data_IF_933477745524
#
_entry.id   IF_933477745524
#
_cell.length_a   1.000
_cell.length_b   1.000
_cell.length_c   1.000
_cell.angle_alpha   90.00
_cell.angle_beta   90.00
_cell.angle_gamma   90.00
#
_symmetry.space_group_name_H-M   'P 1'
#
loop_
_entity.id
_entity.type
_entity.pdbx_description
1 polymer ?
#
# COMPACT_ATOMS: atom_id res chain seq x y z
N UNK A 1 -7.51 23.11 0.70
CA UNK A 1 -5.99 23.75 0.54
C UNK A 1 -5.56 23.55 -0.52
N UNK A 2 -5.14 24.62 -1.42
CA UNK A 2 -5.23 24.88 -3.25
C UNK A 2 -3.17 23.99 -3.49
N UNK A 3 -3.18 23.54 -3.97
CA UNK A 3 -1.96 22.55 -4.19
C UNK A 3 -1.83 22.76 -5.74
N UNK A 4 -0.89 23.03 -6.82
CA UNK A 4 -0.32 22.65 -7.99
C UNK A 4 0.62 22.22 -8.51
N UNK A 5 1.18 21.49 -9.80
CA UNK A 5 2.10 21.04 -10.38
C UNK A 5 2.93 21.67 -11.03
N UNK A 6 3.61 22.55 -10.81
CA UNK A 6 4.86 23.05 -11.33
C UNK A 6 6.11 23.40 -11.70
N UNK A 7 6.34 23.63 -13.24
CA UNK A 7 7.73 23.51 -14.06
C UNK A 7 8.54 24.28 -13.04
N UNK A 8 9.38 24.00 -12.45
CA UNK A 8 10.44 25.14 -11.60
C UNK A 8 11.55 25.27 -12.24
N UNK A 9 11.59 27.12 -11.96
CA UNK A 9 12.67 27.73 -12.63
C UNK A 9 13.54 27.72 -11.38
N UNK A 10 13.15 27.13 -10.07
CA UNK A 10 13.98 27.00 -8.62
C UNK A 10 13.27 25.95 -7.87
N UNK A 11 14.20 25.04 -8.25
CA UNK A 11 14.10 23.40 -7.40
C UNK A 11 14.11 23.72 -5.82
N UNK A 12 12.96 22.61 -5.47
CA UNK A 12 13.79 22.69 -4.01
C UNK A 12 15.08 21.90 -3.51
N UNK A 13 15.60 22.61 -3.43
CA UNK A 13 17.39 21.88 -2.76
C UNK A 13 17.38 21.39 -1.20
N UNK A 14 16.46 21.89 -0.45
CA UNK A 14 16.81 22.13 0.94
C UNK A 14 16.11 20.28 1.09
N UNK A 15 16.53 19.67 2.24
CA UNK A 15 15.92 18.46 2.73
C UNK A 15 14.73 18.82 3.14
N UNK A 16 13.62 19.06 2.73
CA UNK A 16 12.46 18.99 3.43
C UNK A 16 11.20 18.24 2.63
N UNK A 17 10.47 17.85 3.60
CA UNK A 17 9.42 17.33 2.47
C UNK A 17 9.06 17.68 1.18
N UNK A 18 8.84 16.90 0.54
CA UNK A 18 8.41 17.71 -1.35
C UNK A 18 7.76 15.91 -2.61
N UNK A 19 7.10 16.45 -3.14
CA UNK A 19 6.70 15.58 -4.30
C UNK A 19 7.93 16.30 -5.63
N UNK A 20 8.26 15.01 -6.65
CA UNK A 20 8.45 15.56 -7.98
C UNK A 20 10.05 16.32 -7.30
N UNK A 21 10.75 16.73 -8.55
CA UNK A 21 11.69 17.64 -8.82
C UNK A 21 12.63 16.80 -8.39
N UNK A 22 14.17 17.09 -8.13
CA UNK A 22 15.50 15.97 -8.00
C UNK A 22 15.76 15.88 -6.89
N UNK A 23 16.28 14.57 -5.99
CA UNK A 23 16.28 14.49 -4.63
C UNK A 23 17.37 14.84 -4.11
N UNK A 24 17.05 15.59 -2.78
CA UNK A 24 18.33 16.41 -1.77
C UNK A 24 19.11 15.16 -1.05
N UNK A 25 20.15 14.36 -1.83
CA UNK A 25 20.41 13.55 -1.37
C UNK A 25 21.27 14.44 0.35
N UNK A 26 21.10 13.29 0.86
CA UNK A 26 21.95 12.98 2.05
C UNK A 26 23.44 12.82 2.37
N UNK A 27 23.54 11.48 1.76
CA UNK A 27 24.80 10.70 1.55
C UNK A 27 25.28 10.50 -0.13
N UNK A 28 25.87 9.74 -0.34
CA UNK A 28 26.42 9.01 -1.67
C UNK A 28 25.21 8.83 -2.20
N UNK A 29 24.61 9.79 -3.47
CA UNK A 29 23.68 9.31 -4.37
C UNK A 29 23.67 7.70 -4.58
N UNK A 30 22.25 7.01 -4.51
CA UNK A 30 21.77 5.86 -4.95
C UNK A 30 20.57 5.85 -5.68
N UNK A 31 20.62 6.13 -7.10
CA UNK A 31 18.97 6.08 -7.85
C UNK A 31 18.84 4.97 -8.22
N UNK A 32 17.86 4.24 -7.58
CA UNK A 32 17.40 2.68 -8.13
C UNK A 32 16.93 2.43 -9.56
N UNK A 33 17.10 1.45 -9.45
CA UNK A 33 16.98 0.89 -11.42
C UNK A 33 15.96 -0.20 -11.39
N UNK A 34 14.93 -0.28 -12.02
CA UNK A 34 13.70 -1.27 -12.10
C UNK A 34 14.01 -2.81 -12.37
N UNK A 35 14.09 -3.67 -11.42
CA UNK A 35 14.39 -5.14 -11.49
C UNK A 35 13.89 -5.54 -12.89
N UNK A 36 12.86 -5.40 -13.40
CA UNK A 36 12.78 -5.91 -15.12
C UNK A 36 12.96 -5.15 -15.97
N UNK A 37 12.68 -3.74 -15.84
CA UNK A 37 13.50 -3.18 -17.16
C UNK A 37 14.62 -2.72 -17.10
N UNK A 38 15.25 -2.42 -15.90
CA UNK A 38 16.99 -2.28 -15.92
C UNK A 38 17.11 -0.50 -15.98
N UNK A 39 15.69 0.26 -16.19
CA UNK A 39 15.60 1.48 -16.42
C UNK A 39 16.31 2.13 -14.86
N UNK A 40 16.31 3.29 -14.78
CA UNK A 40 16.45 4.41 -13.49
C UNK A 40 14.68 4.21 -13.37
N UNK A 41 14.73 4.60 -12.03
CA UNK A 41 12.77 4.37 -11.50
C UNK A 41 12.33 6.18 -11.51
N UNK A 42 11.49 6.45 -11.41
CA UNK A 42 11.12 7.90 -11.44
C UNK A 42 11.17 7.96 -10.14
N UNK A 43 11.50 9.40 -9.56
CA UNK A 43 11.73 10.06 -8.16
C UNK A 43 10.11 10.44 -8.05
N UNK A 44 9.60 9.85 -6.97
CA UNK A 44 8.17 10.22 -6.70
C UNK A 44 8.40 11.59 -5.28
N UNK A 45 8.97 11.64 -4.52
CA UNK A 45 9.21 12.74 -3.79
C UNK A 45 10.45 11.70 -2.21
N UNK A 46 10.35 13.18 -1.29
CA UNK A 46 11.11 12.55 -0.27
C UNK A 46 9.95 13.25 0.66
N UNK A 47 10.96 12.94 2.13
CA UNK A 47 10.35 13.07 3.32
C UNK A 47 11.60 12.75 4.57
N UNK A 48 11.13 13.83 5.67
CA UNK A 48 12.15 13.64 6.80
C UNK A 48 11.68 12.50 7.75
N UNK A 49 12.65 12.07 8.08
CA UNK A 49 12.02 11.18 8.90
C UNK A 49 12.20 11.38 10.82
N UNK A 50 11.35 11.21 11.61
CA UNK A 50 11.55 11.59 12.63
C UNK A 50 12.39 11.28 13.73
N UNK A 51 13.01 12.02 14.74
CA UNK A 51 13.90 11.70 15.35
C UNK A 51 15.65 12.31 16.02
N UNK A 52 16.24 12.16 16.16
CA UNK A 52 17.20 13.32 16.73
C UNK A 52 18.22 13.59 16.00
N UNK A 53 17.94 13.09 14.79
CA UNK A 53 18.74 13.65 13.54
C UNK A 53 18.39 13.53 12.06
N UNK A 54 18.79 14.29 11.33
CA UNK A 54 18.23 14.60 9.74
C UNK A 54 18.24 12.82 9.14
N UNK A 55 17.18 12.87 9.42
CA UNK A 55 17.15 11.37 7.74
C UNK A 55 16.00 11.92 6.77
N UNK A 56 16.21 11.64 5.95
CA UNK A 56 15.54 11.43 4.62
C UNK A 56 15.04 10.14 3.96
N UNK A 57 13.84 9.67 3.96
CA UNK A 57 13.18 8.91 2.82
C UNK A 57 13.19 9.92 1.29
N UNK A 58 13.71 8.70 0.40
CA UNK A 58 13.69 8.87 -1.07
C UNK A 58 12.30 7.85 -1.70
N UNK A 59 11.00 8.44 -2.31
CA UNK A 59 10.51 6.83 -2.75
C UNK A 59 10.35 7.30 -4.28
N UNK A 60 10.77 5.79 -4.95
CA UNK A 60 10.64 5.69 -6.51
C UNK A 60 9.93 4.88 -6.86
N UNK A 61 9.15 4.99 -7.64
CA UNK A 61 8.60 4.21 -8.46
C UNK A 61 8.62 3.23 -9.80
N UNK A 62 9.12 2.63 -10.15
CA UNK A 62 9.01 2.67 -11.97
C UNK A 62 8.04 2.78 -13.27
N UNK A 63 7.96 3.96 -13.50
CA UNK A 63 7.32 4.18 -14.85
C UNK A 63 7.00 3.82 -15.72
N UNK A 64 6.55 2.95 -16.05
CA UNK A 64 6.65 2.56 -17.90
C UNK A 64 5.37 2.66 -18.32
N UNK A 65 5.58 2.76 -19.96
CA UNK A 65 4.59 3.48 -20.90
C UNK A 65 3.39 2.57 -21.03
N UNK A 66 3.32 1.13 -20.94
CA UNK A 66 2.38 0.12 -20.75
C UNK A 66 2.05 -0.20 -19.62
N UNK A 67 2.51 0.53 -18.40
CA UNK A 67 1.97 -0.19 -17.01
C UNK A 67 1.89 -1.64 -16.86
N UNK A 68 3.20 -2.22 -17.28
CA UNK A 68 3.76 -3.80 -17.23
C UNK A 68 4.41 -3.84 -15.67
N UNK A 69 4.60 -2.98 -14.98
CA UNK A 69 5.43 -2.73 -14.25
C UNK A 69 4.34 -3.63 -12.55
N UNK A 70 5.20 -4.50 -12.11
CA UNK A 70 4.51 -5.01 -11.13
C UNK A 70 4.50 -4.25 -9.69
N UNK A 71 4.67 -2.90 -10.16
CA UNK A 71 4.50 -1.92 -8.44
C UNK A 71 3.96 -1.87 -7.25
N UNK A 72 2.93 -3.28 -7.12
CA UNK A 72 2.55 -3.27 -5.74
C UNK A 72 3.25 -4.33 -5.54
N UNK A 73 4.52 -5.00 -6.03
CA UNK A 73 4.90 -6.44 -5.55
C UNK A 73 5.93 -5.84 -4.32
N UNK A 74 6.35 -5.53 -3.34
CA UNK A 74 6.98 -4.98 -2.80
C UNK A 74 7.88 -5.70 -2.64
N UNK A 75 8.84 -6.65 -3.17
CA UNK A 75 10.06 -7.31 -3.22
C UNK A 75 10.33 -7.31 -5.15
N UNK A 76 9.24 -7.36 -6.34
CA UNK A 76 9.39 -6.77 -7.47
C UNK A 76 10.63 -6.46 -7.81
N UNK A 77 11.19 -4.91 -7.08
CA UNK A 77 11.93 -4.26 -7.37
C UNK A 77 11.60 -3.13 -8.48
N UNK A 78 10.51 -2.88 -8.43
CA UNK A 78 9.76 -1.76 -9.22
C UNK A 78 9.32 -1.16 -8.48
N UNK A 79 9.48 -0.85 -7.02
CA UNK A 79 9.32 0.44 -6.17
C UNK A 79 10.44 0.25 -5.17
N UNK A 80 10.91 1.57 -4.99
CA UNK A 80 12.28 1.34 -3.84
C UNK A 80 11.92 2.95 -2.76
N UNK A 81 11.90 2.61 -1.38
CA UNK A 81 11.82 2.94 -0.49
C UNK A 81 13.40 3.60 0.18
N UNK A 82 14.37 4.64 -0.03
CA UNK A 82 15.24 4.49 0.47
C UNK A 82 15.32 5.52 1.63
N UNK A 83 16.33 5.12 2.85
CA UNK A 83 16.42 5.96 3.63
C UNK A 83 18.00 6.69 3.71
N UNK A 84 18.17 7.43 3.77
CA UNK A 84 19.86 8.47 4.18
C UNK A 84 19.49 9.12 5.68
N UNK A 85 20.76 9.53 6.06
CA UNK A 85 22.12 8.32 6.34
C UNK A 85 21.69 7.22 6.97
N UNK A 86 22.59 6.23 6.74
CA UNK A 86 22.65 5.00 8.15
C UNK A 86 21.14 4.01 7.56
N UNK A 87 20.29 4.05 6.11
CA UNK A 87 19.55 3.19 5.74
C UNK A 87 20.51 2.08 5.28
N UNK A 88 19.32 1.03 4.61
CA UNK A 88 19.83 -0.25 4.47
C UNK A 88 19.06 -0.25 2.71
N UNK A 89 19.93 -0.83 1.81
CA UNK A 89 19.55 -0.99 0.58
C UNK A 89 19.11 -2.22 0.37
N UNK A 90 17.71 -2.74 0.43
CA UNK A 90 17.61 -4.21 0.01
C UNK A 90 17.89 -5.06 -0.95
N UNK A 91 18.25 -5.90 -0.69
CA UNK A 91 18.75 -7.13 -1.82
C UNK A 91 18.56 -7.34 -2.94
N UNK A 92 17.23 -7.00 -3.24
CA UNK A 92 16.86 -6.81 -4.48
C UNK A 92 16.57 -5.20 -5.03
N UNK A 93 16.66 -4.74 -4.70
CA UNK A 93 16.79 -2.93 -5.21
C UNK A 93 18.63 -3.23 -5.64
N UNK A 94 18.39 -2.57 -6.66
CA UNK A 94 19.67 -2.28 -7.98
C UNK A 94 19.19 -0.60 -7.81
N UNK A 95 20.38 -0.44 -8.16
CA UNK A 95 21.03 1.26 -8.64
C UNK A 95 21.36 1.89 -9.04
N UNK A 96 22.23 3.25 -9.42
CA UNK A 96 23.41 2.99 -9.91
C UNK A 96 23.61 4.85 -9.19
N UNK A 97 24.82 5.34 -8.97
CA UNK A 97 25.42 6.05 -8.29
C UNK A 97 25.18 7.68 -9.05
N UNK A 98 23.92 7.92 -9.50
CA UNK A 98 23.46 9.23 -9.67
C UNK A 98 22.99 10.36 -9.18
N UNK A 99 22.92 11.45 -9.41
CA UNK A 99 22.46 12.70 -8.77
C UNK A 99 21.54 13.32 -8.77
N UNK A 100 20.70 12.54 -10.51
CA UNK A 100 19.86 13.35 -10.75
C UNK A 100 19.15 12.14 -11.81
N UNK A 101 17.92 12.19 -12.11
CA UNK A 101 17.04 11.11 -13.46
C UNK A 101 15.45 11.73 -13.25
N UNK A 102 15.04 10.51 -13.58
CA UNK A 102 13.54 10.51 -13.94
C UNK A 102 12.52 11.08 -12.84
N UNK A 103 12.37 12.02 -13.40
CA UNK A 103 11.02 12.71 -11.66
C UNK A 103 9.34 12.75 -12.53
N UNK A 104 8.71 13.37 -11.38
CA UNK A 104 7.25 13.49 -11.92
C UNK A 104 7.57 14.68 -13.04
N UNK A 105 6.68 14.38 -13.51
CA UNK A 105 6.52 15.52 -14.92
C UNK A 105 5.13 15.72 -15.68
N UNK A 106 5.16 17.11 -16.43
CA UNK A 106 3.64 16.83 -17.46
C UNK A 106 4.36 17.16 -18.58
N UNK A 107 3.27 16.57 -19.41
CA UNK A 107 3.21 17.01 -20.49
C UNK A 107 3.39 18.56 -20.88
N UNK A 108 4.89 19.04 -22.08
CA UNK A 108 5.13 20.09 -22.83
C UNK A 108 3.99 20.24 -23.93
N UNK A 109 4.73 21.23 -24.70
CA UNK A 109 3.48 21.77 -25.75
C UNK A 109 3.88 20.39 -27.04
N UNK A 110 5.38 19.88 -26.60
CA UNK A 110 5.34 18.17 -27.87
C UNK A 110 4.77 17.50 -27.37
N UNK A 111 4.48 16.33 -27.59
CA UNK A 111 4.02 14.73 -26.86
C UNK A 111 4.69 14.60 -26.73
N UNK A 112 5.94 14.32 -26.88
CA UNK A 112 7.28 13.59 -26.36
C UNK A 112 8.12 14.59 -25.40
N UNK A 113 7.69 15.86 -25.24
CA UNK A 113 8.06 17.07 -23.80
C UNK A 113 7.63 16.12 -22.42
N UNK A 114 8.61 16.05 -21.71
CA UNK A 114 8.60 15.41 -20.16
C UNK A 114 9.03 16.80 -19.70
N UNK A 115 8.13 17.78 -19.28
CA UNK A 115 8.99 18.98 -17.97
C UNK A 115 9.00 18.34 -16.79
N UNK A 116 9.41 17.78 -16.00
CA UNK A 116 9.75 17.98 -14.70
C UNK A 116 9.11 18.77 -13.42
N UNK A 117 8.47 18.46 -12.90
CA UNK A 117 7.33 19.08 -11.66
C UNK A 117 7.75 18.75 -10.71
N UNK A 118 6.91 20.06 -10.04
CA UNK A 118 7.29 20.03 -8.48
C UNK A 118 6.04 20.47 -7.84
N UNK A 119 5.34 19.77 -6.70
CA UNK A 119 4.04 20.03 -5.93
C UNK A 119 4.34 21.80 -5.40
N UNK A 120 3.48 22.60 -4.97
CA UNK A 120 3.59 23.86 -4.81
C UNK A 120 2.25 23.99 -3.70
N UNK A 121 2.48 24.06 -2.45
CA UNK A 121 1.30 25.20 -1.88
C UNK A 121 1.02 26.50 -2.61
N UNK A 122 0.08 26.50 -2.97
CA UNK A 122 -0.42 28.02 -3.43
C UNK A 122 -1.02 28.91 -2.39
N UNK A 123 -0.45 29.80 -2.12
CA UNK A 123 -0.42 31.08 -1.51
C UNK A 123 -1.30 32.13 -1.78
N UNK A 124 -2.66 32.43 -0.99
CA UNK A 124 -3.36 33.67 -2.11
C UNK A 124 -3.10 34.42 -2.37
N UNK A 125 -3.91 34.58 -3.71
CA UNK A 125 -4.20 35.33 -4.70
C UNK A 125 -4.03 36.75 -4.17
N UNK A 126 -2.75 37.71 -3.28
CA UNK A 126 -2.92 38.64 -2.74
C UNK A 126 -3.39 40.00 -3.92
N UNK A 127 -2.43 39.89 -5.48
CA UNK A 127 -2.88 40.89 -6.54
C UNK A 127 -4.02 40.70 -6.36
N UNK A 128 -4.94 39.55 -7.06
CA UNK A 128 -6.25 39.60 -7.12
C UNK A 128 -7.62 40.44 -5.88
N UNK A 129 -6.57 40.25 -4.74
CA UNK A 129 -7.18 40.64 -3.42
C UNK A 129 -7.06 41.90 -3.73
N UNK A 130 -6.23 42.75 -3.81
CA UNK A 130 -5.32 43.61 -3.81
C UNK A 130 -6.53 44.91 -5.18
N UNK A 131 -6.56 44.32 -5.87
CA UNK A 131 -7.74 44.50 -6.86
C UNK A 131 -8.97 45.09 -6.53
N UNK A 132 -9.51 43.93 -5.87
CA UNK A 132 -10.81 43.95 -5.37
C UNK A 132 -10.69 45.00 -4.13
N UNK A 133 -9.67 45.57 -3.26
CA UNK A 133 -10.00 46.32 -2.38
C UNK A 133 -9.40 47.82 -3.16
N UNK A 134 -8.61 47.78 -4.25
CA UNK A 134 -8.51 49.26 -4.25
C UNK A 134 -9.73 49.37 -5.63
N UNK A 135 -10.56 48.56 -5.71
CA UNK A 135 -11.65 49.25 -6.65
C UNK A 135 -12.84 49.91 -5.48
N UNK A 136 -12.63 49.19 -4.11
CA UNK A 136 -13.76 48.89 -3.13
C UNK A 136 -13.04 51.31 -2.91
N UNK A 137 -12.18 51.42 -2.25
CA UNK A 137 -11.07 52.71 -1.82
C UNK A 137 -11.35 53.46 -2.87
N UNK A 138 -11.40 53.45 -4.21
CA UNK A 138 -11.47 54.18 -4.52
C UNK A 138 -13.08 54.73 -5.30
N UNK A 139 -13.62 54.19 -4.82
CA UNK A 139 -14.76 54.29 -5.15
C UNK A 139 -15.53 55.53 -4.70
N UNK A 140 -15.76 56.55 -5.46
CA UNK A 140 -16.53 58.24 -5.21
C UNK A 140 -14.94 59.23 -4.91
N UNK A 141 -13.74 58.68 -5.10
CA UNK A 141 -12.65 59.15 -5.05
C UNK A 141 -11.72 59.83 -6.72
N UNK A 142 -12.24 61.20 -6.62
CA UNK A 142 -11.89 61.99 -8.21
C UNK A 142 -10.63 61.85 -8.53
N UNK A 143 -10.66 61.43 -9.96
CA UNK A 143 -9.54 61.48 -10.66
C UNK A 143 -8.04 62.41 -10.67
N UNK A 144 -8.57 63.53 -10.18
CA UNK A 144 -7.97 64.61 -9.87
C UNK A 144 -7.15 64.50 -8.59
N UNK A 145 -7.65 64.11 -7.63
CA UNK A 145 -7.68 64.18 -5.86
C UNK A 145 -6.48 63.05 -5.72
N UNK A 146 -4.80 63.60 -5.98
CA UNK A 146 -3.86 63.03 -5.67
C UNK A 146 -3.62 62.05 -4.88
N UNK A 147 -3.80 63.30 -3.48
CA UNK A 147 -2.91 62.87 -1.91
C UNK A 147 -4.63 61.53 -1.58
N UNK A 148 -5.45 62.28 -1.67
CA UNK A 148 -6.91 61.29 -1.50
C UNK A 148 -6.77 59.34 -1.82
N UNK A 149 -6.51 59.22 -3.48
CA UNK A 149 -6.11 58.35 -4.17
C UNK A 149 -4.80 57.69 -3.76
N UNK A 150 -3.56 58.25 -3.30
CA UNK A 150 -2.61 57.64 -2.63
C UNK A 150 -3.25 57.05 -1.27
N UNK A 151 -3.98 57.79 -0.55
CA UNK A 151 -4.32 57.16 0.88
C UNK A 151 -5.53 56.07 0.75
N UNK A 152 -6.01 56.35 -0.32
CA UNK A 152 -7.17 54.81 -0.60
C UNK A 152 -6.31 53.71 -1.00
N UNK A 153 -5.23 53.65 -1.79
CA UNK A 153 -4.50 52.45 -2.13
C UNK A 153 -3.43 52.06 -1.33
N UNK A 154 -3.12 52.56 -0.45
CA UNK A 154 -2.67 52.27 0.59
C UNK A 154 -3.25 51.74 1.80
N UNK A 155 -4.80 51.84 2.41
CA UNK A 155 -5.67 51.62 2.67
C UNK A 155 -6.03 50.03 1.75
N UNK A 156 -6.13 50.30 0.87
CA UNK A 156 -6.49 48.95 0.01
C UNK A 156 -5.22 47.93 0.41
N UNK A 157 -3.76 47.99 0.34
CA UNK A 157 -2.79 47.28 0.41
C UNK A 157 -2.83 46.62 2.15
N UNK A 158 -2.96 47.64 3.05
CA UNK A 158 -3.10 46.84 4.26
C UNK A 158 -4.04 46.19 4.18
N UNK A 159 -5.37 46.42 3.36
CA UNK A 159 -6.35 45.43 3.66
C UNK A 159 -6.33 44.38 3.17
N UNK A 160 -5.40 44.44 1.90
CA UNK A 160 -5.27 42.81 0.84
C UNK A 160 -4.08 42.27 1.94
N UNK A 161 -3.14 42.48 2.60
CA UNK A 161 -2.07 42.08 3.51
C UNK A 161 -2.66 41.60 4.39
N UNK A 162 -3.98 42.13 5.17
CA UNK A 162 -4.77 41.13 6.25
C UNK A 162 -5.41 40.49 5.89
N UNK A 163 -5.97 40.76 4.92
CA UNK A 163 -7.26 39.57 4.26
C UNK A 163 -6.09 38.49 3.57
N UNK A 164 -4.60 38.27 2.94
CA UNK A 164 -4.14 37.18 2.79
C UNK A 164 -3.89 36.31 3.64
N UNK A 165 -3.47 37.39 4.64
CA UNK A 165 -2.73 36.77 5.76
C UNK A 165 -3.62 35.82 6.57
N UNK A 166 -4.89 36.28 6.42
CA UNK A 166 -6.04 35.28 7.34
C UNK A 166 -6.61 34.70 6.74
N UNK A 167 -6.76 33.93 4.84
CA UNK A 167 -6.94 32.95 4.26
C UNK A 167 -6.17 32.57 4.25
N UNK A 168 -4.05 32.98 4.37
CA UNK A 168 -3.20 32.10 4.61
C UNK A 168 -3.69 30.97 5.98
N UNK A 169 -3.49 31.73 7.16
CA UNK A 169 -3.57 31.34 8.07
C UNK A 169 -4.77 30.30 8.35
N UNK A 170 -6.23 30.68 7.76
CA UNK A 170 -6.91 29.46 7.54
C UNK A 170 -6.40 28.36 6.78
N UNK A 171 -5.66 28.31 6.15
CA UNK A 171 -5.31 27.54 4.80
C UNK A 171 -4.44 26.52 5.88
N UNK A 172 -3.51 27.16 7.49
CA UNK A 172 -2.73 26.39 7.59
C UNK A 172 -3.40 25.53 8.90
N UNK A 173 -4.20 26.19 9.39
CA UNK A 173 -5.36 25.94 10.46
C UNK A 173 -5.84 24.88 9.89
N UNK A 174 -6.01 24.89 8.65
CA UNK A 174 -7.15 23.59 7.83
C UNK A 174 -6.12 22.24 7.92
N UNK A 175 -4.69 22.80 7.09
CA UNK A 175 -3.90 21.60 6.89
C UNK A 175 -3.53 20.81 8.62
N UNK A 176 -3.43 21.51 9.26
CA UNK A 176 -2.72 21.19 10.68
C UNK A 176 -3.98 20.15 11.44
N UNK A 177 -5.16 20.27 10.94
CA UNK A 177 -6.35 19.92 11.15
C UNK A 177 -6.62 18.10 10.67
N UNK A 178 -6.01 18.54 9.83
CA UNK A 178 -5.71 16.97 8.47
C UNK A 178 -5.06 16.40 9.15
N UNK A 179 -3.91 16.84 9.41
CA UNK A 179 -2.59 16.63 10.03
C UNK A 179 -2.75 15.94 10.94
N UNK A 180 -3.27 16.45 11.94
CA UNK A 180 -3.28 15.87 13.17
C UNK A 180 -4.82 14.60 13.47
N UNK A 181 -5.30 14.35 12.70
CA UNK A 181 -6.81 13.50 11.92
C UNK A 181 -5.90 12.35 11.50
N UNK A 182 -4.99 12.04 10.69
CA UNK A 182 -3.85 11.56 10.17
C UNK A 182 -3.20 10.70 10.85
N UNK A 183 -2.40 11.19 12.10
CA UNK A 183 -1.80 11.15 12.96
C UNK A 183 -2.41 10.64 14.27
N UNK A 184 -3.17 10.72 14.38
CA UNK A 184 -4.67 9.90 15.50
C UNK A 184 -4.95 8.44 14.79
N UNK A 185 -5.42 8.52 12.88
CA UNK A 185 -5.70 6.84 12.55
C UNK A 185 -4.47 6.29 12.37
N UNK A 186 -2.98 7.00 12.01
CA UNK A 186 -1.65 5.89 11.88
C UNK A 186 -1.48 5.48 13.46
N UNK A 187 -1.80 6.46 14.88
CA UNK A 187 -1.66 6.02 16.40
C UNK A 187 -2.45 4.96 16.30
N UNK A 188 -3.15 4.86 15.75
CA UNK A 188 -4.75 4.31 16.30
C UNK A 188 -4.06 2.33 15.57
N UNK A 189 -3.74 2.59 14.57
CA UNK A 189 -2.97 1.41 13.77
C UNK A 189 -1.73 0.73 14.35
N UNK A 190 -0.94 1.55 14.71
CA UNK A 190 0.73 1.37 15.37
C UNK A 190 0.12 0.58 17.16
N UNK A 191 -0.93 1.36 17.70
CA UNK A 191 -1.30 0.95 19.16
C UNK A 191 -2.21 -0.63 19.08
N UNK A 192 -2.51 -1.02 17.96
CA UNK A 192 -3.80 -1.51 17.45
C UNK A 192 -5.03 -1.81 17.93
N UNK A 193 -5.31 -0.17 17.94
CA UNK A 193 -7.06 -0.12 18.14
C UNK A 193 -8.06 -1.18 17.20
N UNK A 194 -8.77 -2.00 18.02
CA UNK A 194 -9.38 -3.09 17.06
C UNK A 194 -10.50 -2.73 16.23
N UNK A 195 -10.60 -1.61 16.16
CA UNK A 195 -11.43 -0.67 15.13
C UNK A 195 -11.07 -0.38 14.52
N UNK A 196 -9.93 0.47 14.12
CA UNK A 196 -9.17 0.89 13.36
C UNK A 196 -8.14 -0.11 12.51
N UNK A 197 -7.95 -1.39 13.05
CA UNK A 197 -7.22 -2.17 12.67
C UNK A 197 -8.32 -3.57 11.58
N UNK A 198 -9.21 -3.33 12.28
CA UNK A 198 -10.54 -4.31 11.40
C UNK A 198 -10.66 -3.51 9.77
N UNK A 199 -10.93 -1.87 10.01
CA UNK A 199 -11.69 -1.68 8.85
C UNK A 199 -10.48 -1.29 8.35
N UNK A 200 -9.34 -1.24 8.48
CA UNK A 200 -8.27 -1.15 7.48
C UNK A 200 -7.75 -2.80 6.52
N UNK A 201 -8.34 -3.55 7.85
CA UNK A 201 -8.09 -4.73 6.95
C UNK A 201 -8.90 -5.25 6.25
N UNK A 202 -9.90 -5.04 6.49
CA UNK A 202 -11.89 -4.98 5.47
C UNK A 202 -11.32 -4.12 4.25
N UNK A 203 -10.77 -3.17 3.65
CA UNK A 203 -10.51 -2.28 3.18
C UNK A 203 -8.99 -2.75 2.45
N UNK A 204 -8.05 -3.34 2.58
CA UNK A 204 -7.28 -4.04 2.43
C UNK A 204 -7.48 -5.52 1.40
N UNK A 205 -8.62 -6.18 2.04
CA UNK A 205 -8.74 -7.36 1.80
C UNK A 205 -9.79 -7.77 0.44
N UNK A 206 -10.36 -5.84 0.22
CA UNK A 206 -11.54 -6.35 -0.61
C UNK A 206 -10.86 -6.74 -2.09
N UNK A 207 -9.76 -6.17 -2.42
CA UNK A 207 -8.94 -6.90 -4.22
C UNK A 207 -8.46 -8.52 -4.03
N UNK A 208 -8.76 -8.96 -2.80
CA UNK A 208 -7.84 -10.66 -2.57
C UNK A 208 -8.92 -11.31 -3.62
N UNK A 209 -7.49 -11.89 -4.54
CA UNK A 209 -7.99 -13.77 -5.00
C UNK A 209 -9.27 -14.33 -4.12
N UNK A 210 -8.69 -14.66 -2.84
CA UNK A 210 -9.41 -15.33 -2.15
C UNK A 210 -10.25 -14.38 -0.83
N UNK A 211 -11.40 -14.69 -0.91
CA UNK A 211 -12.10 -13.66 -0.11
C UNK A 211 -11.68 -13.92 1.67
N UNK A 212 -11.10 -12.79 1.96
CA UNK A 212 -10.34 -12.68 3.66
C UNK A 212 -11.34 -12.01 4.22
N UNK A 213 -11.38 -12.24 5.81
CA UNK A 213 -11.80 -11.55 6.41
C UNK A 213 -10.80 -11.29 7.98
N UNK A 214 -10.87 -9.84 8.47
CA UNK A 214 -10.54 -10.30 9.75
C UNK A 214 -11.74 -9.78 11.21
N UNK A 215 -11.44 -10.89 11.87
CA UNK A 215 -12.67 -11.20 12.39
C UNK A 215 -12.85 -10.69 14.06
N UNK A 216 -11.07 -10.09 14.87
CA UNK A 216 -11.23 -9.65 15.71
C UNK A 216 -9.43 -9.41 15.57
N UNK A 217 -8.98 -8.91 16.78
CA UNK A 217 -7.79 -8.10 17.34
C UNK A 217 -7.76 -8.25 18.76
N UNK A 218 -6.52 -9.23 19.58
CA UNK A 218 -6.79 -9.46 20.81
C UNK A 218 -4.95 -8.80 20.97
N UNK A 219 -4.78 -7.66 21.88
CA UNK A 219 -3.19 -7.28 22.07
C UNK A 219 -2.78 -6.83 20.63
N UNK A 220 -1.66 -7.62 20.08
CA UNK A 220 -1.15 -7.45 18.62
C UNK A 220 -0.79 -8.68 18.03
N UNK A 221 -2.10 -10.03 18.19
CA UNK A 221 -2.55 -10.50 17.44
C UNK A 221 -3.98 -10.17 17.11
N UNK A 222 -3.66 -10.65 15.65
CA UNK A 222 -4.93 -10.41 14.14
C UNK A 222 -5.81 -11.69 14.55
N UNK A 223 -7.12 -12.09 14.70
CA UNK A 223 -7.70 -13.26 14.06
C UNK A 223 -8.27 -13.18 12.47
N UNK A 224 -8.08 -13.83 11.42
CA UNK A 224 -7.99 -13.98 10.40
C UNK A 224 -8.80 -15.46 9.62
N UNK A 225 -9.73 -14.78 8.97
CA UNK A 225 -10.43 -15.90 7.91
C UNK A 225 -10.11 -16.08 6.60
N UNK A 226 -9.69 -17.17 6.17
CA UNK A 226 -9.43 -17.20 4.01
C UNK A 226 -10.44 -18.25 3.93
N UNK A 227 -11.22 -17.69 2.77
CA UNK A 227 -11.96 -18.75 2.05
C UNK A 227 -11.23 -19.04 0.88
N UNK A 228 -11.40 -20.59 0.62
CA UNK A 228 -10.78 -21.37 -0.56
C UNK A 228 -11.85 -22.31 -1.46
N UNK A 229 -11.70 -21.65 -2.60
CA UNK A 229 -12.31 -22.95 -3.52
C UNK A 229 -12.04 -24.26 -3.37
N UNK A 230 -12.71 -25.39 -3.62
CA UNK A 230 -12.59 -26.74 -3.67
C UNK A 230 -11.37 -26.97 -4.85
N UNK A 231 -10.86 -27.71 -4.66
CA UNK A 231 -9.29 -28.41 -5.47
C UNK A 231 -10.01 -28.53 -7.20
N UNK A 232 -11.14 -29.20 -7.44
CA UNK A 232 -11.57 -28.80 -8.48
C UNK A 232 -11.72 -27.61 -9.18
N UNK A 233 -12.07 -26.52 -8.28
CA UNK A 233 -12.61 -25.03 -9.04
C UNK A 233 -10.88 -24.58 -9.36
N UNK A 234 -10.33 -24.69 -7.79
CA UNK A 234 -8.50 -24.15 -8.06
C UNK A 234 -7.15 -24.55 -8.73
N UNK A 235 -7.44 -25.89 -9.15
CA UNK A 235 -6.54 -26.86 -9.86
C UNK A 235 -7.31 -27.20 -10.75
N UNK A 236 -6.48 -26.66 -12.37
CA UNK A 236 -6.86 -27.40 -13.39
C UNK A 236 -6.81 -29.30 -13.74
N UNK A 237 -7.88 -29.92 -14.32
CA UNK A 237 -7.51 -31.12 -14.70
C UNK A 237 -6.52 -31.28 -15.65
N UNK A 238 -5.89 -30.64 -15.89
CA UNK A 238 -4.73 -30.75 -17.22
C UNK A 238 -3.61 -29.89 -17.17
N UNK A 239 -2.57 -30.35 -17.29
CA UNK A 239 -1.43 -30.10 -17.27
C UNK A 239 -0.49 -29.97 -18.67
N UNK A 240 -0.18 -28.79 -19.03
CA UNK A 240 1.35 -28.46 -20.36
C UNK A 240 1.87 -29.39 -20.40
N UNK A 241 2.61 -30.66 -20.95
CA UNK A 241 3.32 -31.33 -21.20
C UNK A 241 3.73 -31.18 -22.72
N UNK A 242 5.29 -32.68 -22.91
CA UNK A 242 5.26 -33.02 -24.08
C UNK A 242 5.16 -34.62 -24.26
N UNK A 243 4.95 -34.88 -25.67
CA UNK A 243 4.82 -36.27 -25.97
C UNK A 243 6.41 -36.72 -26.09
N UNK A 244 6.73 -37.81 -26.10
CA UNK A 244 7.65 -38.26 -26.29
C UNK A 244 9.00 -38.26 -27.57
N UNK A 245 7.42 -37.92 -28.63
CA UNK A 245 8.37 -36.87 -29.69
C UNK A 245 8.37 -35.39 -29.90
N UNK A 246 8.20 -34.76 -28.59
CA UNK A 246 8.44 -33.43 -28.38
C UNK A 246 7.23 -32.61 -28.84
N UNK A 247 5.88 -32.98 -29.21
CA UNK A 247 4.73 -31.76 -29.79
C UNK A 247 4.18 -31.42 -28.01
N UNK A 248 3.72 -30.59 -27.91
CA UNK A 248 3.08 -29.96 -26.90
C UNK A 248 1.64 -30.85 -27.04
N UNK A 249 1.24 -31.52 -25.47
CA UNK A 249 0.19 -32.00 -25.18
C UNK A 249 -0.21 -31.94 -23.72
N UNK A 250 -1.78 -32.00 -23.76
CA UNK A 250 -2.40 -31.80 -22.49
C UNK A 250 -2.41 -32.91 -21.98
N UNK A 251 -1.84 -33.48 -20.57
CA UNK A 251 -1.81 -34.68 -19.59
C UNK A 251 -2.57 -34.41 -18.14
N UNK A 252 -3.15 -35.64 -18.35
CA UNK A 252 -4.47 -35.38 -16.87
C UNK A 252 -3.51 -35.28 -15.99
N UNK A 253 -3.77 -34.57 -14.45
CA UNK A 253 -2.95 -34.45 -13.55
C UNK A 253 -3.33 -35.63 -12.82
N UNK A 254 -2.20 -35.84 -12.35
CA UNK A 254 -2.12 -37.25 -11.01
C UNK A 254 -3.27 -36.54 -9.74
N UNK A 255 -3.45 -37.13 -9.17
CA UNK A 255 -4.48 -37.20 -7.83
C UNK A 255 -3.22 -36.73 -6.48
N UNK A 256 -2.10 -37.09 -6.66
CA UNK A 256 -0.80 -36.58 -5.78
C UNK A 256 -0.76 -35.18 -6.08
N UNK A 257 -0.57 -35.26 -7.54
CA UNK A 257 0.10 -33.36 -8.04
C UNK A 257 -1.25 -32.41 -7.78
N UNK A 258 -2.30 -32.57 -8.05
CA UNK A 258 -3.62 -32.01 -7.52
C UNK A 258 -3.97 -31.73 -6.38
N UNK A 259 -3.15 -33.06 -5.36
CA UNK A 259 -3.47 -32.33 -3.83
C UNK A 259 -2.37 -31.56 -3.28
N UNK A 260 -1.22 -31.84 -3.87
CA UNK A 260 0.18 -30.95 -3.46
C UNK A 260 0.11 -29.00 -4.56
N UNK A 261 0.01 -29.45 -5.17
CA UNK A 261 -1.14 -28.39 -6.09
C UNK A 261 -1.78 -27.40 -5.03
N UNK A 262 -3.05 -27.77 -4.52
CA UNK A 262 -4.07 -27.73 -3.66
C UNK A 262 -3.67 -26.75 -2.77
N UNK A 263 -2.18 -28.01 -1.82
CA UNK A 263 -1.83 -27.38 -0.77
C UNK A 263 -0.79 -26.31 -0.69
N UNK A 264 -0.45 -25.83 -1.75
CA UNK A 264 0.51 -25.06 -2.28
C UNK A 264 -0.46 -23.83 -2.45
N UNK A 265 -1.62 -23.96 -3.25
CA UNK A 265 -2.58 -22.86 -3.27
C UNK A 265 -3.17 -22.52 -2.15
N UNK A 266 -3.52 -23.01 -1.23
CA UNK A 266 -3.90 -22.55 0.17
C UNK A 266 -3.03 -22.23 1.06
N UNK A 267 -1.77 -22.52 1.35
CA UNK A 267 -0.79 -22.20 1.60
C UNK A 267 -0.31 -20.45 1.17
N UNK A 268 -0.35 -20.78 0.23
CA UNK A 268 0.13 -19.06 -0.94
C UNK A 268 -1.06 -17.95 -0.34
N UNK A 269 -2.21 -18.74 -0.61
CA UNK A 269 -3.44 -17.58 0.24
C UNK A 269 -3.23 -17.05 1.22
N UNK A 270 -2.72 -17.99 1.99
CA UNK A 270 -2.59 -17.83 3.68
C UNK A 270 -1.46 -16.73 3.91
N UNK A 271 0.02 -16.89 2.94
CA UNK A 271 1.28 -16.05 3.31
C UNK A 271 0.45 -14.66 2.79
N UNK A 272 0.22 -14.69 1.67
CA UNK A 272 -0.58 -13.35 1.18
C UNK A 272 -1.09 -12.22 2.02
N UNK A 273 -2.84 -13.16 2.57
CA UNK A 273 -3.46 -12.29 3.43
C UNK A 273 -2.17 -12.21 4.75
N UNK A 274 -1.64 -13.18 5.13
CA UNK A 274 -0.32 -12.69 6.57
C UNK A 274 0.32 -11.14 5.78
N UNK A 275 0.90 -11.00 4.76
CA UNK A 275 1.58 -10.01 4.18
C UNK A 275 0.99 -8.90 4.21
N UNK A 276 -0.03 -8.82 3.71
CA UNK A 276 -1.43 -7.66 3.88
C UNK A 276 -1.55 -7.17 5.02
N UNK A 277 -1.74 -7.63 5.78
CA UNK A 277 -2.44 -7.64 7.31
C UNK A 277 -0.92 -7.00 8.20
N UNK A 278 0.25 -7.46 7.98
CA UNK A 278 1.05 -7.35 8.28
C UNK A 278 1.27 -5.33 7.49
N UNK A 279 1.08 -5.32 6.38
CA UNK A 279 1.85 -4.44 5.17
C UNK A 279 0.97 -2.91 6.15
N UNK A 280 -0.37 -2.89 6.51
CA UNK A 280 -1.67 -2.10 6.69
C UNK A 280 -1.97 -1.73 7.90
N UNK A 281 -1.27 -3.01 8.95
CA UNK A 281 -1.71 -2.95 10.41
C UNK A 281 -0.23 -3.28 10.95
N UNK A 282 0.79 -1.66 10.83
CA UNK A 282 2.03 -1.88 11.51
C UNK A 282 2.52 -2.45 13.01
N UNK A 283 1.27 -1.95 13.98
CA UNK A 283 1.49 -2.65 15.43
C UNK A 283 1.13 -4.24 15.64
N UNK A 284 0.94 -4.84 14.63
CA UNK A 284 0.99 -6.23 14.52
C UNK A 284 2.12 -6.98 14.51
N UNK A 285 2.16 -7.83 15.47
CA UNK A 285 3.48 -9.02 16.00
C UNK A 285 3.28 -10.16 15.65
N UNK A 286 1.52 -10.79 15.45
CA UNK A 286 1.14 -12.09 15.45
C UNK A 286 -0.25 -11.91 14.11
N UNK A 287 -0.82 -12.78 13.51
CA UNK A 287 -1.68 -13.66 13.23
C UNK A 287 -2.31 -14.92 13.02
N UNK A 288 -3.31 -15.17 13.50
CA UNK A 288 -4.14 -16.07 13.47
C UNK A 288 -4.69 -16.24 12.47
N UNK A 289 -4.86 -17.47 11.56
CA UNK A 289 -5.25 -17.82 10.24
C UNK A 289 -6.22 -19.07 10.12
N UNK A 290 -6.89 -18.81 9.93
CA UNK A 290 -8.07 -20.04 9.61
C UNK A 290 -8.72 -20.01 8.56
N UNK A 291 -8.33 -21.35 7.62
CA UNK A 291 -8.81 -21.41 6.09
C UNK A 291 -10.15 -22.47 6.24
N UNK A 292 -10.59 -21.63 5.38
CA UNK A 292 -12.09 -22.23 5.18
C UNK A 292 -12.45 -22.73 3.94
N UNK A 293 -13.03 -24.42 3.27
CA UNK A 293 -12.98 -24.34 2.17
C UNK A 293 -14.78 -24.05 2.09
N UNK A 294 -14.92 -23.82 0.68
CA UNK A 294 -16.13 -23.45 0.37
C UNK A 294 -16.37 -24.47 -0.01
N UNK A 295 -17.35 -25.71 0.31
CA UNK A 295 -18.32 -26.38 -0.44
C UNK A 295 -19.56 -26.36 -0.65
N UNK A 296 -19.87 -25.08 -0.77
CA UNK A 296 -21.10 -24.91 -1.45
C UNK A 296 -21.75 -24.59 -0.19
N UNK A 297 -23.62 -25.23 -0.26
CA UNK A 297 -24.34 -25.59 0.80
C UNK A 297 -24.77 -27.27 0.94
N UNK A 298 -25.03 -27.00 2.08
CA UNK A 298 -25.87 -28.22 2.60
C UNK A 298 -27.23 -28.54 1.93
N UNK A 299 -27.72 -29.99 2.43
CA UNK A 299 -29.62 -30.35 1.71
C UNK A 299 -30.22 -28.69 2.64
N UNK A 300 -29.76 -28.88 3.46
CA UNK A 300 -30.61 -27.45 4.19
C UNK A 300 -30.76 -26.05 3.73
N UNK A 301 -29.84 -26.19 3.26
CA UNK A 301 -29.07 -24.59 2.55
C UNK A 301 -28.28 -24.14 3.47
N UNK A 302 -27.49 -24.93 4.47
CA UNK A 302 -26.84 -23.42 5.32
C UNK A 302 -25.26 -24.07 4.42
N UNK A 303 -23.94 -22.79 4.91
CA UNK A 303 -22.96 -22.82 4.30
C UNK A 303 -22.50 -23.98 4.82
N UNK A 304 -21.54 -24.77 3.82
CA UNK A 304 -20.78 -26.34 4.16
C UNK A 304 -19.06 -25.90 4.02
N UNK A 305 -18.70 -25.01 5.26
CA UNK A 305 -17.59 -24.47 4.90
C UNK A 305 -16.64 -25.28 5.76
N UNK A 306 -16.16 -26.92 5.80
CA UNK A 306 -15.29 -26.91 6.66
C UNK A 306 -13.78 -26.41 6.79
N UNK A 307 -13.20 -26.31 7.87
CA UNK A 307 -11.84 -26.18 8.25
C UNK A 307 -10.96 -26.40 7.63
N UNK A 308 -9.98 -26.33 6.42
CA UNK A 308 -8.87 -27.38 6.24
C UNK A 308 -7.42 -27.10 7.11
N UNK A 309 -7.23 -25.47 7.69
CA UNK A 309 -5.76 -25.45 8.49
C UNK A 309 -6.38 -24.12 9.57
N UNK A 310 -5.37 -24.36 10.02
CA UNK A 310 -5.66 -23.23 11.28
C UNK A 310 -4.11 -23.14 11.85
N UNK A 311 -3.16 -21.73 11.80
CA UNK A 311 -2.41 -21.25 11.78
C UNK A 311 -1.72 -19.79 12.80
N UNK A 312 -0.82 -20.04 13.36
CA UNK A 312 -0.32 -18.73 13.83
C UNK A 312 1.10 -18.33 13.56
N UNK A 313 1.11 -17.42 13.31
CA UNK A 313 2.23 -17.21 12.45
C UNK A 313 2.87 -15.60 12.78
N UNK A 314 4.30 -15.47 13.50
CA UNK A 314 4.50 -14.29 14.04
C UNK A 314 5.31 -13.26 12.72
N UNK A 315 4.63 -12.17 12.52
CA UNK A 315 5.66 -11.04 11.95
C UNK A 315 6.94 -11.29 11.99
N UNK A 316 7.68 -11.04 12.64
CA UNK A 316 9.02 -11.69 12.74
C UNK A 316 9.62 -13.16 12.25
N UNK A 317 8.73 -14.29 12.22
CA UNK A 317 8.91 -15.03 11.43
C UNK A 317 9.65 -15.52 9.94
N UNK A 318 8.44 -14.41 8.87
CA UNK A 318 8.34 -13.50 7.86
C UNK A 318 9.50 -12.96 7.76
N UNK A 319 10.13 -12.50 8.35
CA UNK A 319 11.67 -11.60 8.11
C UNK A 319 12.61 -12.21 7.65
N UNK A 320 13.23 -11.97 6.21
CA UNK A 320 14.45 -12.29 5.53
C UNK A 320 13.80 -13.92 5.01
N UNK A 321 12.51 -14.10 4.68
CA UNK A 321 12.13 -15.14 3.86
C UNK A 321 12.25 -15.12 2.17
N UNK A 322 13.33 -15.99 2.00
CA UNK A 322 13.35 -15.95 0.28
C UNK A 322 12.14 -16.18 -0.65
N UNK A 323 11.27 -15.47 -0.47
CA UNK A 323 9.97 -15.63 -1.46
C UNK A 323 10.17 -16.04 -2.99
N UNK A 324 10.89 -15.92 -3.93
CA UNK A 324 11.48 -16.46 -5.38
C UNK A 324 12.44 -17.94 -4.92
N UNK A 325 12.44 -18.59 -3.89
CA UNK A 325 13.03 -19.92 -3.66
C UNK A 325 12.47 -20.61 -3.30
N UNK A 326 11.91 -20.34 -2.30
CA UNK A 326 11.21 -21.34 -1.45
C UNK A 326 9.51 -21.64 -1.82
N UNK A 327 9.04 -22.57 -1.55
CA UNK A 327 7.64 -22.81 -1.69
C UNK A 327 6.84 -22.17 -0.60
N UNK A 328 5.52 -22.07 -1.06
CA UNK A 328 4.86 -21.67 0.25
C UNK A 328 4.05 -22.60 1.17
N UNK A 329 4.41 -23.91 1.43
CA UNK A 329 3.65 -24.54 2.26
C UNK A 329 5.93 -25.01 2.88
N UNK A 330 6.55 -24.38 2.43
CA UNK A 330 7.82 -24.83 3.11
C UNK A 330 8.15 -23.45 4.40
N UNK A 331 7.17 -22.42 3.52
CA UNK A 331 8.02 -21.00 3.98
C UNK A 331 6.56 -21.31 5.51
N UNK A 332 5.59 -22.09 5.35
CA UNK A 332 4.15 -21.48 6.32
C UNK A 332 4.82 -22.65 7.38
N UNK A 333 5.49 -23.96 6.96
CA UNK A 333 6.06 -24.57 7.66
C UNK A 333 7.11 -24.23 8.92
N UNK A 334 7.83 -23.64 8.10
CA UNK A 334 9.14 -22.70 8.88
C UNK A 334 8.49 -21.73 10.02
N UNK A 335 7.82 -20.90 9.27
CA UNK A 335 7.35 -19.41 9.94
C UNK A 335 5.92 -19.71 10.66
N UNK A 336 5.13 -20.54 10.73
CA UNK A 336 4.40 -20.84 11.96
C UNK A 336 4.34 -21.49 13.23
N UNK A 337 4.35 -21.14 14.28
CA UNK A 337 4.59 -21.48 15.77
C UNK A 337 3.23 -22.74 15.98
N UNK A 338 2.35 -22.33 15.89
CA UNK A 338 0.89 -23.08 16.19
C UNK A 338 0.44 -24.00 14.34
N UNK A 339 0.19 -25.08 14.31
CA UNK A 339 -0.60 -25.34 13.22
C UNK A 339 -1.14 -26.62 13.14
N UNK A 340 -2.49 -26.65 12.57
CA UNK A 340 -3.19 -27.73 12.48
C UNK A 340 -3.57 -27.74 10.96
N UNK A 341 -2.94 -28.90 10.26
CA UNK A 341 -3.23 -29.28 9.02
C UNK A 341 -3.14 -30.52 8.88
N UNK A 342 -4.78 -31.27 8.43
CA UNK A 342 -5.44 -32.75 8.60
C UNK A 342 -4.83 -33.20 7.16
N UNK A 343 -3.74 -34.32 6.70
CA UNK A 343 -3.94 -34.87 5.27
C UNK A 343 -4.00 -36.27 5.93
N UNK A 344 -4.88 -37.01 4.30
CA UNK A 344 -5.03 -37.79 4.59
C UNK A 344 -4.72 -38.73 3.06
N UNK A 345 -5.14 -40.26 2.96
CA UNK A 345 -4.45 -40.96 2.10
C UNK A 345 -2.86 -41.05 1.80
N UNK A 346 -2.87 -41.69 0.99
CA UNK A 346 -1.29 -41.81 0.01
C UNK A 346 -0.46 -40.55 -0.43
N UNK A 347 -2.28 -40.09 -1.42
CA UNK A 347 -1.66 -38.82 -2.09
C UNK A 347 -1.48 -37.44 -1.22
N UNK A 348 -1.91 -37.38 0.56
CA UNK A 348 -1.95 -36.62 1.50
C UNK A 348 -2.43 -35.52 1.10
N UNK A 349 -3.93 -35.72 1.07
CA UNK A 349 -4.94 -34.82 0.45
C UNK A 349 -5.36 -33.94 1.85
N UNK A 350 -5.29 -32.12 1.63
CA UNK A 350 -5.89 -32.23 3.17
C UNK A 350 -7.37 -32.42 3.24
N UNK A 351 -7.59 -32.78 4.36
CA UNK A 351 -8.78 -33.01 4.73
C UNK A 351 -9.03 -32.28 6.10
N UNK A 352 -10.67 -31.80 6.18
CA UNK A 352 -10.99 -31.26 7.18
C UNK A 352 -10.48 -31.30 8.66
N UNK A 353 -10.43 -30.35 9.31
CA UNK A 353 -9.84 -30.70 10.99
C UNK A 353 -10.95 -31.08 12.02
N UNK A 354 -10.30 -31.72 12.75
CA UNK A 354 -11.45 -31.92 13.98
C UNK A 354 -11.32 -31.08 15.01
N UNK A 355 -12.68 -30.26 15.50
CA UNK A 355 -12.12 -29.35 15.59
C UNK A 355 -12.95 -29.58 17.64
N UNK A 356 -13.09 -30.77 17.44
CA UNK A 356 -13.65 -31.40 18.67
C UNK A 356 -12.74 -31.20 20.31
N UNK A 357 -11.86 -30.56 20.15
CA UNK A 357 -10.86 -30.31 21.25
C UNK A 357 -10.43 -28.48 20.84
N UNK A 358 -10.98 -28.13 19.97
CA UNK A 358 -10.79 -26.57 19.47
C UNK A 358 -11.42 -25.46 20.07
N UNK A 359 -11.67 -25.37 20.98
CA UNK A 359 -13.02 -24.42 21.15
C UNK A 359 -12.80 -23.01 20.54
N UNK A 360 -11.77 -22.40 20.88
CA UNK A 360 -11.40 -21.07 20.43
C UNK A 360 -11.51 -21.13 18.83
N UNK A 361 -11.02 -22.28 18.10
CA UNK A 361 -11.23 -22.39 16.75
C UNK A 361 -12.70 -22.04 16.36
N UNK A 362 -13.46 -22.92 17.34
CA UNK A 362 -14.97 -23.29 16.61
C UNK A 362 -15.55 -21.76 17.42
N UNK A 363 -15.48 -20.92 18.07
CA UNK A 363 -15.45 -20.05 18.86
C UNK A 363 -15.57 -19.09 17.47
N UNK A 364 -14.05 -18.66 17.23
CA UNK A 364 -13.96 -18.14 15.83
C UNK A 364 -14.88 -17.88 14.46
N UNK A 365 -14.55 -19.43 13.89
CA UNK A 365 -15.89 -19.46 13.24
C UNK A 365 -17.37 -18.66 13.32
N UNK A 366 -17.44 -19.44 13.92
CA UNK A 366 -19.59 -18.63 14.75
C UNK A 366 -19.32 -17.53 14.89
N UNK A 367 -17.99 -16.56 14.77
CA UNK A 367 -18.33 -15.20 15.11
C UNK A 367 -18.04 -14.50 13.90
N UNK A 368 -17.89 -14.98 12.71
CA UNK A 368 -17.94 -15.21 11.00
C UNK A 368 -19.03 -15.12 10.47
N UNK A 369 -19.67 -13.87 9.85
CA UNK A 369 -20.78 -14.18 8.95
C UNK A 369 -20.81 -15.00 7.54
N UNK A 370 -20.53 -16.06 7.60
CA UNK A 370 -20.04 -16.88 6.28
C UNK A 370 -21.37 -16.88 5.49
N UNK A 371 -22.51 -16.15 5.40
CA UNK A 371 -23.32 -15.88 4.11
C UNK A 371 -22.51 -15.08 3.30
N UNK A 372 -22.32 -13.78 4.10
CA UNK A 372 -21.25 -12.74 3.66
C UNK A 372 -20.38 -13.07 3.17
N UNK A 373 -19.70 -13.62 3.69
CA UNK A 373 -18.26 -14.26 3.04
C UNK A 373 -18.09 -15.09 2.12
N UNK A 374 -19.17 -15.68 1.99
CA UNK A 374 -19.38 -17.03 0.41
C UNK A 374 -20.00 -16.21 -0.18
N UNK A 375 -21.09 -14.98 -0.38
CA UNK A 375 -21.57 -14.12 -1.26
C UNK A 375 -20.17 -13.79 -2.18
N UNK A 376 -18.86 -13.07 -1.13
CA UNK A 376 -18.22 -12.38 -1.88
C UNK A 376 -17.46 -12.82 -3.23
N UNK A 377 -17.07 -14.06 -3.05
CA UNK A 377 -16.43 -14.91 -3.80
C UNK A 377 -17.33 -15.73 -5.09
#
# INVERSE_FOLDING_TARGET
MDLSWRPTSHPIDQPVPKLGGQPVWLDEPFWPVSGQFGIPMTFVGQFPLPGAGLRMTYLFVTQDDLCLATTFEPEGGESALLVQPGGRVPWFVKGVAERTGPTLWRRGDQWTDRIPVELHENPPDRAAIYRHYEKQTLTGVGVFKRAERTSAKQQAAAWADAEAARQWAALKSQQAQWQQALDQQWQALVSNDPDAVLRTLAEAFEDNEAASDAVGVDGDEVSLVVLVPPASQAIPEQMPGRTAAGNLSLKKITQADKADFFKQFVCGQVLVTLREAFAVAPGLRAARVIVLRNDGRDPYGRPDMPCLVAVSVARRALEGVRWRDADAVDILNAAAHEKLMAQKGRSKELSPLDLSYEPDITALINAVDLEELGAST
#
